data_IF_847744240258
#
_entry.id   IF_847744240258
#
_cell.length_a   1.000
_cell.length_b   1.000
_cell.length_c   1.000
_cell.angle_alpha   90.00
_cell.angle_beta   90.00
_cell.angle_gamma   90.00
#
_symmetry.space_group_name_H-M   'P 1'
#
loop_
_entity.id
_entity.type
_entity.pdbx_description
1 polymer ?
#
# COMPACT_ATOMS: atom_id res chain seq x y z
N UNK A 1 -28.36 -0.41 23.20
CA UNK A 1 -27.52 -1.86 23.38
C UNK A 1 -26.38 -1.63 24.45
N UNK A 2 -26.24 -2.46 25.09
CA UNK A 2 -25.65 -2.50 26.11
C UNK A 2 -24.13 -2.82 25.79
N UNK A 3 -23.19 -2.00 25.66
CA UNK A 3 -22.15 -2.19 25.48
C UNK A 3 -21.24 -3.96 26.44
N UNK A 4 -20.77 -4.71 25.76
CA UNK A 4 -20.35 -5.89 26.26
C UNK A 4 -19.16 -5.67 27.40
N UNK A 5 -19.52 -5.90 27.94
CA UNK A 5 -18.51 -6.04 28.76
C UNK A 5 -16.85 -6.41 28.42
N UNK A 6 -15.69 -5.70 28.21
CA UNK A 6 -14.36 -6.53 27.72
C UNK A 6 -14.22 -6.99 29.17
N UNK A 7 -14.02 -8.38 29.36
CA UNK A 7 -13.31 -9.14 30.19
C UNK A 7 -11.83 -9.25 29.86
N UNK A 8 -11.05 -8.45 30.67
CA UNK A 8 -9.31 -8.80 30.65
C UNK A 8 -9.10 -10.37 31.68
N UNK A 9 -8.23 -10.94 31.32
CA UNK A 9 -8.01 -12.23 32.22
C UNK A 9 -6.41 -11.97 32.48
N UNK A 10 -5.50 -12.27 33.12
CA UNK A 10 -4.04 -12.74 33.24
C UNK A 10 -3.87 -13.51 32.26
N UNK A 11 -3.18 -13.37 31.31
CA UNK A 11 -2.43 -15.04 30.47
C UNK A 11 -1.29 -15.56 31.06
N UNK A 12 -0.73 -15.25 32.13
CA UNK A 12 0.59 -15.81 32.90
C UNK A 12 2.01 -15.52 31.99
N UNK A 13 1.88 -14.49 31.51
CA UNK A 13 3.00 -13.84 30.61
C UNK A 13 3.07 -12.28 30.78
N UNK A 14 4.69 -12.15 30.64
CA UNK A 14 4.95 -10.93 30.92
C UNK A 14 5.67 -10.13 29.67
N UNK A 15 5.35 -8.75 29.52
CA UNK A 15 5.69 -8.33 28.10
C UNK A 15 7.31 -8.29 28.01
N UNK A 16 7.15 -8.55 26.70
CA UNK A 16 8.86 -8.71 26.14
C UNK A 16 9.73 -7.08 26.44
N UNK A 17 8.35 -6.16 26.53
CA UNK A 17 9.45 -4.72 26.45
C UNK A 17 9.54 -4.10 27.77
N UNK A 18 8.49 -3.95 28.49
CA UNK A 18 8.74 -3.71 29.60
C UNK A 18 8.23 -4.54 30.93
N UNK A 19 8.70 -5.73 30.91
CA UNK A 19 8.08 -6.50 32.18
C UNK A 19 6.44 -6.70 32.64
N UNK A 20 5.57 -6.11 32.03
CA UNK A 20 4.73 -5.76 33.08
C UNK A 20 3.85 -7.06 32.55
N UNK A 21 2.55 -7.37 33.43
CA UNK A 21 1.71 -8.01 32.83
C UNK A 21 0.93 -8.16 31.61
N UNK A 22 0.58 -9.40 30.95
CA UNK A 22 0.16 -9.24 29.67
C UNK A 22 -1.42 -9.63 30.02
N UNK A 23 -2.43 -8.93 29.97
CA UNK A 23 -3.69 -9.44 29.83
C UNK A 23 -4.35 -9.76 28.38
N UNK A 24 -4.90 -10.75 28.57
CA UNK A 24 -5.72 -11.57 27.54
C UNK A 24 -7.13 -11.59 27.63
N UNK A 25 -7.70 -10.39 26.06
CA UNK A 25 -9.35 -10.82 26.22
C UNK A 25 -9.92 -11.58 26.12
N UNK A 26 -11.01 -11.85 27.42
CA UNK A 26 -11.82 -12.74 27.30
C UNK A 26 -13.12 -12.57 26.40
N UNK A 27 -13.40 -11.87 25.04
CA UNK A 27 -14.55 -11.78 24.13
C UNK A 27 -14.47 -11.46 22.99
N UNK A 28 -15.11 -11.60 21.72
CA UNK A 28 -15.22 -11.18 20.41
C UNK A 28 -15.28 -9.89 20.57
N UNK A 29 -14.28 -9.40 19.96
CA UNK A 29 -14.85 -7.63 19.71
C UNK A 29 -15.68 -7.54 18.37
N UNK A 30 -16.36 -6.37 18.13
CA UNK A 30 -17.42 -6.55 17.09
C UNK A 30 -16.70 -6.31 15.82
N UNK A 31 -15.21 -5.70 15.81
CA UNK A 31 -14.79 -5.27 14.45
C UNK A 31 -13.94 -6.56 13.83
N UNK A 32 -13.76 -7.76 14.79
CA UNK A 32 -13.05 -8.60 14.34
C UNK A 32 -13.02 -10.24 15.16
N UNK A 33 -14.05 -10.98 14.59
CA UNK A 33 -14.68 -11.91 14.90
C UNK A 33 -13.53 -13.04 15.74
N UNK A 34 -12.58 -13.22 15.69
CA UNK A 34 -12.05 -14.56 15.93
C UNK A 34 -10.35 -14.74 16.26
N UNK A 35 -9.50 -13.71 16.31
CA UNK A 35 -8.46 -13.46 17.23
C UNK A 35 -8.47 -12.96 19.06
N UNK A 36 -8.30 -13.82 19.70
CA UNK A 36 -7.92 -13.76 20.99
C UNK A 36 -6.78 -12.22 21.00
N UNK A 37 -7.24 -10.77 21.94
CA UNK A 37 -5.81 -9.96 21.89
C UNK A 37 -4.86 -9.68 22.90
N UNK A 38 -4.21 -9.89 23.27
CA UNK A 38 -3.55 -9.27 24.28
C UNK A 38 -2.74 -8.06 24.47
N UNK A 39 -2.86 -7.60 25.95
CA UNK A 39 -2.94 -6.55 26.51
C UNK A 39 -1.44 -6.32 27.52
N UNK A 40 -0.70 -5.19 27.11
CA UNK A 40 0.44 -5.49 28.37
C UNK A 40 -0.48 -4.19 29.12
N UNK A 41 -0.58 -4.52 30.90
CA UNK A 41 -0.98 -3.70 31.69
C UNK A 41 -0.37 -2.34 31.47
N UNK A 42 0.84 -2.65 31.57
CA UNK A 42 1.57 -1.36 31.92
C UNK A 42 2.39 -0.78 30.73
N UNK A 43 2.69 -0.92 29.51
CA UNK A 43 2.80 -0.16 28.46
C UNK A 43 2.25 -0.03 27.54
N UNK A 44 0.56 -0.68 27.60
CA UNK A 44 -0.88 -0.56 26.70
C UNK A 44 -0.46 -0.97 25.41
N UNK A 45 0.63 -1.80 25.02
CA UNK A 45 0.72 -2.42 23.48
C UNK A 45 -0.11 -3.83 23.21
N UNK A 46 -0.98 -3.57 22.02
CA UNK A 46 -1.93 -4.82 21.93
C UNK A 46 -1.51 -5.10 20.51
N UNK A 47 -1.62 -6.77 20.85
CA UNK A 47 -1.07 -7.66 19.66
C UNK A 47 -2.10 -8.88 19.21
N UNK A 48 -2.25 -9.42 18.78
CA UNK A 48 -2.95 -10.74 18.37
C UNK A 48 -2.12 -11.93 18.80
N UNK A 49 -2.82 -13.20 18.51
CA UNK A 49 -1.74 -14.20 19.16
C UNK A 49 -0.65 -14.70 17.99
N UNK A 50 -1.01 -13.95 16.56
CA UNK A 50 -0.05 -14.03 15.64
C UNK A 50 0.60 -13.04 15.47
N UNK A 51 1.17 -12.31 16.55
CA UNK A 51 2.09 -11.29 16.72
C UNK A 51 1.96 -10.35 15.84
N UNK A 52 0.72 -9.54 15.26
CA UNK A 52 0.01 -8.87 14.53
C UNK A 52 -0.02 -7.15 15.94
N UNK A 53 0.64 -6.60 15.43
CA UNK A 53 0.51 -5.15 16.05
C UNK A 53 -1.10 -4.59 15.89
N UNK A 54 -1.64 -4.32 17.07
CA UNK A 54 -3.06 -3.65 17.06
C UNK A 54 -3.13 -2.60 17.39
N UNK A 55 -2.30 -2.46 18.55
CA UNK A 55 -2.22 -0.79 19.21
C UNK A 55 -0.39 -0.64 19.52
N UNK A 56 -0.45 0.50 19.55
CA UNK A 56 0.96 0.49 20.40
C UNK A 56 0.97 1.55 20.90
N UNK A 57 1.10 1.18 22.13
CA UNK A 57 0.69 2.37 23.98
C UNK A 57 1.81 3.11 23.63
N UNK A 58 2.10 3.82 24.60
CA UNK A 58 2.75 5.29 24.58
C UNK A 58 4.10 5.28 25.12
N UNK A 59 4.43 4.13 25.40
CA UNK A 59 5.61 4.14 26.41
C UNK A 59 7.52 4.04 24.94
N UNK A 60 8.11 4.41 24.99
CA UNK A 60 9.04 4.30 24.43
C UNK A 60 9.37 2.57 23.78
N UNK A 61 9.50 2.06 25.14
CA UNK A 61 9.51 0.55 24.85
C UNK A 61 9.10 -0.21 23.91
N UNK A 62 7.32 0.41 23.71
CA UNK A 62 6.58 -0.29 22.74
C UNK A 62 7.18 -0.01 21.32
N UNK A 63 7.95 1.48 21.64
CA UNK A 63 7.77 1.93 19.63
C UNK A 63 9.38 1.32 19.25
N UNK A 64 10.05 1.49 20.77
CA UNK A 64 11.16 0.60 19.94
C UNK A 64 11.10 -0.95 19.50
N UNK A 65 10.30 -1.78 20.17
CA UNK A 65 10.29 -3.06 19.89
C UNK A 65 9.27 -3.13 18.65
N UNK A 66 8.43 -2.54 18.47
CA UNK A 66 7.60 -2.06 16.77
C UNK A 66 9.11 -1.85 15.84
N UNK A 67 9.84 -1.25 16.43
CA UNK A 67 10.42 -0.90 15.08
C UNK A 67 12.03 -1.90 14.51
N UNK A 68 11.73 -3.33 15.88
CA UNK A 68 13.04 -4.36 15.82
C UNK A 68 12.06 -4.97 15.28
N UNK A 69 10.63 -5.35 15.31
CA UNK A 69 10.21 -6.31 14.36
C UNK A 69 9.72 -5.68 13.04
N UNK A 70 9.30 -4.63 12.86
CA UNK A 70 9.43 -3.81 11.24
C UNK A 70 10.79 -3.55 10.84
N UNK A 71 11.89 -3.84 11.30
CA UNK A 71 13.20 -3.55 10.54
C UNK A 71 13.33 -5.14 9.54
N UNK A 72 13.13 -6.10 10.10
CA UNK A 72 13.76 -7.45 8.35
C UNK A 72 12.65 -6.78 7.94
N UNK A 73 11.31 -6.41 8.09
CA UNK A 73 10.54 -6.47 6.68
C UNK A 73 10.81 -5.48 5.78
N UNK A 74 11.40 -4.07 6.71
CA UNK A 74 11.86 -3.34 5.43
C UNK A 74 13.20 -3.41 4.95
N UNK A 75 14.10 -4.46 6.10
CA UNK A 75 15.41 -4.91 4.69
C UNK A 75 15.06 -5.37 3.89
N UNK A 76 14.11 -6.80 3.33
CA UNK A 76 13.74 -7.19 2.86
C UNK A 76 13.10 -6.16 1.54
N UNK A 77 12.56 -5.56 1.79
CA UNK A 77 12.47 -4.15 0.84
C UNK A 77 13.31 -3.44 0.52
N UNK A 78 14.30 -3.13 0.85
CA UNK A 78 16.02 -2.46 0.87
C UNK A 78 16.42 -3.38 -0.15
N UNK A 79 15.98 -4.58 0.37
CA UNK A 79 17.65 -5.83 -0.70
C UNK A 79 17.08 -5.26 -1.94
N UNK A 80 15.82 -5.54 -2.70
CA UNK A 80 15.52 -5.68 -4.16
C UNK A 80 15.51 -4.24 -4.46
N UNK A 81 15.70 -3.13 -3.88
CA UNK A 81 16.42 -1.70 -4.28
C UNK A 81 17.20 -1.47 -4.49
N UNK A 82 18.40 -1.94 -3.63
CA UNK A 82 20.08 -2.30 -3.54
C UNK A 82 20.65 -3.13 -4.68
N UNK A 83 19.55 -4.26 -4.80
CA UNK A 83 20.09 -5.22 -6.44
C UNK A 83 19.83 -4.59 -7.54
N UNK A 84 18.76 -3.97 -7.59
CA UNK A 84 18.05 -3.27 -9.20
C UNK A 84 19.30 -1.69 -9.58
N UNK A 85 20.03 -1.33 -8.21
CA UNK A 85 21.12 0.00 -8.07
C UNK A 85 22.59 -1.07 -8.26
N UNK A 86 22.51 -1.99 -8.17
CA UNK A 86 23.83 -2.51 -8.87
C UNK A 86 24.17 -2.51 -9.83
N UNK A 87 22.77 -2.89 -11.09
CA UNK A 87 23.04 -2.89 -12.09
C UNK A 87 24.07 -1.65 -13.08
N UNK A 88 24.99 -2.45 -13.39
CA UNK A 88 25.38 -1.14 -14.23
C UNK A 88 24.74 -0.16 -15.23
N UNK A 89 25.10 1.02 -15.02
CA UNK A 89 24.47 2.03 -15.79
C UNK A 89 24.00 1.42 -17.54
N UNK A 90 25.31 1.11 -18.11
CA UNK A 90 24.97 1.35 -19.58
C UNK A 90 24.17 -0.37 -19.53
N UNK A 91 24.02 -1.15 -18.37
CA UNK A 91 22.80 -2.09 -18.69
C UNK A 91 21.23 -1.75 -18.43
N UNK A 92 21.17 -0.32 -17.71
CA UNK A 92 20.08 0.57 -17.62
C UNK A 92 19.54 1.24 -19.02
N UNK A 93 20.23 1.82 -19.74
CA UNK A 93 20.40 2.33 -21.01
C UNK A 93 20.19 1.16 -22.12
N UNK A 94 20.86 -0.28 -22.36
CA UNK A 94 19.98 -1.22 -22.91
C UNK A 94 18.80 -1.12 -23.11
N UNK A 95 18.34 -1.62 -21.45
CA UNK A 95 17.04 -2.06 -21.55
C UNK A 95 15.81 -0.74 -21.69
N UNK A 96 16.61 0.27 -21.18
CA UNK A 96 15.17 1.62 -21.85
C UNK A 96 15.72 1.81 -23.50
N UNK A 97 16.25 1.28 -23.82
CA UNK A 97 16.20 1.43 -25.42
C UNK A 97 15.59 0.57 -25.95
N UNK A 98 15.92 -0.76 -25.31
CA UNK A 98 15.12 -2.29 -26.09
C UNK A 98 13.37 -1.79 -25.85
N UNK A 99 12.72 -1.54 -24.65
CA UNK A 99 11.61 -1.07 -24.49
C UNK A 99 11.07 -0.10 -25.05
N UNK A 100 11.70 1.12 -25.65
CA UNK A 100 11.57 2.37 -26.20
C UNK A 100 11.39 1.53 -27.92
N UNK A 101 12.27 0.61 -28.22
CA UNK A 101 11.83 0.02 -29.34
C UNK A 101 10.97 -0.93 -29.49
N UNK A 102 10.84 -1.33 -28.60
CA UNK A 102 9.68 -2.68 -28.42
C UNK A 102 8.12 -1.69 -28.49
N UNK A 103 8.22 -0.35 -27.24
CA UNK A 103 7.33 0.40 -27.26
C UNK A 103 7.26 1.13 -28.46
N UNK A 104 7.91 1.38 -29.64
CA UNK A 104 7.68 2.33 -30.57
C UNK A 104 7.36 1.42 -32.16
N UNK A 105 8.04 -0.34 -31.94
CA UNK A 105 7.82 -1.43 -32.45
C UNK A 105 5.62 -1.85 -32.73
N UNK A 106 5.44 -1.77 -31.46
CA UNK A 106 4.42 -2.27 -30.77
C UNK A 106 2.99 -1.50 -30.65
N UNK A 107 3.76 -0.03 -30.05
CA UNK A 107 2.83 0.97 -29.56
C UNK A 107 2.38 2.15 -30.78
N UNK A 108 3.19 2.50 -31.82
CA UNK A 108 3.32 3.28 -32.89
C UNK A 108 2.34 2.77 -33.84
N UNK A 109 1.86 1.69 -34.42
CA UNK A 109 0.80 0.86 -34.98
C UNK A 109 -0.33 1.23 -34.41
N UNK A 110 -0.21 0.98 -32.69
CA UNK A 110 -1.90 1.36 -31.94
C UNK A 110 -1.94 2.78 -31.92
N UNK A 111 -1.19 3.19 -31.38
CA UNK A 111 -1.11 4.85 -31.29
C UNK A 111 -1.72 5.54 -32.52
N UNK A 112 -1.14 5.18 -33.92
CA UNK A 112 -1.41 5.86 -34.94
C UNK A 112 -3.14 5.02 -35.75
N UNK A 113 -3.55 4.22 -35.32
CA UNK A 113 -4.79 3.64 -35.09
C UNK A 113 -5.74 3.65 -34.48
N UNK A 114 -5.13 4.89 -33.25
CA UNK A 114 -6.44 5.01 -32.30
C UNK A 114 -6.79 7.01 -33.02
N UNK A 115 -5.45 7.62 -33.12
CA UNK A 115 -5.22 9.15 -33.26
C UNK A 115 -5.58 9.35 -34.77
N UNK A 116 -5.89 8.27 -35.85
CA UNK A 116 -6.58 8.55 -37.20
C UNK A 116 -7.56 8.69 -37.09
N UNK A 117 -8.69 7.68 -36.30
CA UNK A 117 -10.30 8.02 -36.83
C UNK A 117 -10.37 9.44 -35.50
N UNK A 118 -9.23 9.85 -34.65
CA UNK A 118 -9.80 11.27 -33.91
C UNK A 118 -9.38 12.25 -34.66
N UNK A 119 -8.44 12.48 -35.42
CA UNK A 119 -8.09 13.19 -35.89
C UNK A 119 -9.41 13.69 -37.49
N UNK A 120 -9.62 12.41 -37.79
CA UNK A 120 -10.59 12.55 -38.43
C UNK A 120 -12.12 13.22 -38.46
N UNK A 121 -12.17 12.85 -37.43
CA UNK A 121 -13.87 12.81 -36.08
C UNK A 121 -13.40 14.53 -35.89
N UNK A 122 -12.41 14.98 -35.38
CA UNK A 122 -11.80 16.56 -35.20
C UNK A 122 -12.51 17.50 -36.44
N UNK A 123 -11.32 16.67 -37.45
CA UNK A 123 -11.50 17.95 -38.73
C UNK A 123 -13.17 17.73 -39.61
N UNK A 124 -13.73 16.81 -39.42
CA UNK A 124 -15.34 16.73 -40.24
C UNK A 124 -16.03 18.24 -38.91
N UNK A 125 -16.04 17.80 -37.75
CA UNK A 125 -16.45 18.47 -36.60
C UNK A 125 -16.25 20.21 -37.01
N UNK A 126 -14.94 20.58 -36.90
CA UNK A 126 -13.99 21.63 -37.38
C UNK A 126 -14.63 22.28 -38.56
N UNK A 127 -15.02 20.95 -39.94
CA UNK A 127 -15.58 21.94 -41.04
C UNK A 127 -17.03 21.95 -41.16
N UNK A 128 -17.61 21.18 -40.00
CA UNK A 128 -19.37 21.00 -39.93
C UNK A 128 -19.37 22.69 -39.53
N UNK A 129 -18.41 23.02 -38.67
CA UNK A 129 -18.82 24.38 -37.33
C UNK A 129 -18.56 25.72 -38.53
N UNK A 130 -17.33 25.43 -39.23
CA UNK A 130 -16.84 26.13 -40.20
C UNK A 130 -18.07 26.81 -41.36
N UNK A 131 -17.99 25.72 -41.84
CA UNK A 131 -19.43 25.31 -42.66
C UNK A 131 -20.54 26.41 -42.49
N UNK A 132 -21.21 26.19 -40.73
CA UNK A 132 -22.24 26.60 -40.43
C UNK A 132 -22.22 27.66 -39.91
N UNK A 133 -20.40 28.26 -39.72
CA UNK A 133 -20.45 30.00 -39.99
C UNK A 133 -20.43 30.69 -40.84
N UNK A 134 -20.33 30.22 -41.78
CA UNK A 134 -20.61 30.57 -43.05
C UNK A 134 -22.26 30.80 -44.09
N UNK A 135 -22.89 30.20 -43.19
CA UNK A 135 -24.07 29.84 -43.89
C UNK A 135 -24.97 30.47 -43.04
N UNK A 136 -24.52 31.32 -41.98
CA UNK A 136 -25.59 31.91 -41.11
C UNK A 136 -26.56 31.34 -39.91
N UNK A 137 -26.60 30.05 -39.91
CA UNK A 137 -27.35 28.99 -39.09
C UNK A 137 -27.81 28.93 -37.89
N UNK A 138 -27.17 30.47 -37.48
CA UNK A 138 -27.00 30.53 -36.09
C UNK A 138 -26.25 32.11 -36.33
#
# INVERSE_FOLDING_TARGET
MKAKEIVWLDSGYDCDHCGGEILRQKGRRPSRPNNPYYRCRVCGCEWTLQGDVVHIGGGEFCREAQSRRIGPVLAEESDWLTRLSRIPRWLQVVIGLALFIILLRFGGFMLFRLLLPVALIGFVVYLIIRFGQEQQWW
#
